data_IF_957746259021
#
_entry.id   IF_957746259021
#
_cell.length_a   1.000
_cell.length_b   1.000
_cell.length_c   1.000
_cell.angle_alpha   90.00
_cell.angle_beta   90.00
_cell.angle_gamma   90.00
#
_symmetry.space_group_name_H-M   'P 1'
#
loop_
_entity.id
_entity.type
_entity.pdbx_description
1 polymer ?
#
# COMPACT_ATOMS: atom_id res chain seq x y z
N UNK A 1 8.24 -4.56 9.46
CA UNK A 1 9.09 -4.51 8.57
C UNK A 1 8.67 -4.11 7.35
N UNK A 2 9.28 -2.77 7.43
CA UNK A 2 8.14 -1.83 6.36
C UNK A 2 8.75 -2.31 4.70
N UNK A 3 7.76 -2.29 4.01
CA UNK A 3 8.20 -1.67 2.35
C UNK A 3 7.36 -0.61 2.11
N UNK A 4 7.37 -0.26 0.73
CA UNK A 4 7.71 1.59 -0.03
C UNK A 4 6.98 0.69 -1.44
N UNK A 5 6.24 1.64 -1.60
CA UNK A 5 5.39 2.13 -3.07
C UNK A 5 6.13 2.85 -3.81
N UNK A 6 6.46 3.44 -4.65
CA UNK A 6 6.78 4.63 -5.27
C UNK A 6 6.81 4.76 -6.84
N UNK A 7 6.86 5.70 -6.82
CA UNK A 7 6.82 6.37 -8.38
C UNK A 7 7.10 6.95 -9.19
N UNK A 8 7.52 6.68 -10.03
CA UNK A 8 8.44 7.22 -11.21
C UNK A 8 7.47 7.83 -12.64
N UNK A 9 8.50 8.39 -13.64
CA UNK A 9 8.08 9.04 -14.85
C UNK A 9 8.97 7.86 -15.83
N UNK A 10 8.30 8.34 -16.42
CA UNK A 10 9.01 7.25 -17.98
C UNK A 10 10.22 7.25 -18.03
N UNK A 11 11.02 8.46 -17.64
CA UNK A 11 12.18 8.58 -17.79
C UNK A 11 13.16 8.84 -16.84
N UNK A 12 12.52 7.66 -15.40
CA UNK A 12 12.94 7.19 -14.52
C UNK A 12 13.32 8.52 -12.97
N UNK A 13 12.33 9.51 -13.53
CA UNK A 13 12.36 10.78 -12.71
C UNK A 13 11.71 10.19 -11.33
N UNK A 14 12.09 10.62 -10.19
CA UNK A 14 11.43 10.05 -8.84
C UNK A 14 10.24 11.06 -8.96
N UNK A 15 8.86 10.80 -8.57
CA UNK A 15 7.39 11.51 -7.96
C UNK A 15 7.39 11.27 -6.72
N UNK A 16 7.09 10.23 -6.87
CA UNK A 16 6.68 10.38 -4.48
C UNK A 16 6.83 8.76 -4.15
N UNK A 17 7.01 8.82 -3.30
CA UNK A 17 7.04 7.59 -2.33
C UNK A 17 5.91 7.27 -1.01
N UNK A 18 5.61 6.59 -1.02
CA UNK A 18 4.48 6.15 0.10
C UNK A 18 5.19 5.01 1.00
N UNK A 19 5.51 5.11 2.28
CA UNK A 19 5.64 4.16 3.46
C UNK A 19 4.67 3.32 3.45
N UNK A 20 4.74 1.56 3.46
CA UNK A 20 3.25 0.67 3.87
C UNK A 20 3.84 -0.22 4.76
N UNK A 21 3.25 -0.88 5.45
CA UNK A 21 3.64 -2.20 6.25
C UNK A 21 3.78 -1.53 7.63
N UNK A 22 3.74 -2.22 8.38
CA UNK A 22 3.97 -1.98 9.93
C UNK A 22 5.72 -2.61 10.73
N UNK A 23 5.48 -3.05 11.95
CA UNK A 23 6.62 -3.72 12.43
C UNK A 23 7.29 -5.15 12.43
N UNK A 24 6.27 -5.36 11.68
CA UNK A 24 6.32 -6.78 11.65
C UNK A 24 6.78 -7.85 10.12
N UNK A 25 6.46 -8.81 9.61
CA UNK A 25 6.99 -9.56 8.29
C UNK A 25 5.39 -8.94 7.40
N UNK A 26 6.05 -7.95 6.50
CA UNK A 26 5.05 -7.66 4.88
C UNK A 26 5.73 -7.67 4.00
N UNK A 27 4.63 -7.78 3.06
CA UNK A 27 5.05 -8.09 1.57
C UNK A 27 4.31 -7.48 0.29
N UNK A 28 4.99 -7.01 -0.58
CA UNK A 28 4.02 -6.61 -1.14
C UNK A 28 3.87 -7.72 -2.22
N UNK A 29 3.03 -8.39 -2.86
CA UNK A 29 2.83 -9.49 -3.71
C UNK A 29 3.44 -9.00 -4.97
N UNK A 30 1.94 -8.21 -5.49
CA UNK A 30 1.82 -7.43 -6.87
C UNK A 30 0.95 -6.28 -7.08
N UNK A 31 1.08 -5.63 -7.95
CA UNK A 31 0.74 -4.35 -8.39
C UNK A 31 -0.49 -4.33 -10.09
N UNK A 32 -0.97 -3.92 -10.21
CA UNK A 32 -1.64 -3.47 -11.12
C UNK A 32 -1.95 -1.94 -11.19
N UNK A 33 -2.55 -1.32 -12.58
CA UNK A 33 -2.87 -0.05 -12.87
C UNK A 33 -4.14 -0.15 -13.61
N UNK A 34 -5.25 0.66 -13.50
CA UNK A 34 -6.70 0.38 -14.00
C UNK A 34 -6.31 1.44 -15.22
N UNK A 35 -7.69 1.65 -16.01
CA UNK A 35 -7.68 2.94 -17.34
C UNK A 35 -7.78 4.41 -16.50
N UNK A 36 -8.33 4.03 -15.18
CA UNK A 36 -8.44 5.26 -14.50
C UNK A 36 -7.05 5.90 -13.86
N UNK A 37 -6.22 5.08 -14.23
CA UNK A 37 -4.64 5.11 -13.38
C UNK A 37 -4.89 5.06 -11.79
N UNK A 38 -6.26 4.69 -11.17
CA UNK A 38 -5.81 4.03 -10.03
C UNK A 38 -4.90 2.41 -10.06
N UNK A 39 -3.98 2.91 -9.03
CA UNK A 39 -2.66 1.85 -8.73
C UNK A 39 -3.62 1.11 -7.35
N UNK A 40 -3.46 -0.31 -7.64
CA UNK A 40 -3.99 -1.45 -6.70
C UNK A 40 -2.46 -2.12 -5.89
N UNK A 41 -2.32 -2.34 -5.13
CA UNK A 41 -1.66 -3.31 -4.47
C UNK A 41 -1.98 -4.32 -3.85
N UNK A 42 -1.18 -5.85 -3.78
CA UNK A 42 -1.45 -6.55 -2.64
C UNK A 42 -0.64 -7.54 -2.54
N UNK A 43 -0.77 -8.04 -1.27
CA UNK A 43 0.23 -9.12 -0.43
C UNK A 43 -0.38 -9.17 1.20
N UNK A 44 0.48 -9.35 1.61
CA UNK A 44 0.82 -9.65 3.25
C UNK A 44 1.23 -8.49 4.22
N UNK A 45 -0.06 -8.77 5.44
CA UNK A 45 0.88 -7.75 6.37
C UNK A 45 0.49 -8.71 7.71
N UNK A 46 1.57 -8.97 8.71
CA UNK A 46 1.86 -9.68 9.83
C UNK A 46 1.17 -8.78 10.83
N UNK A 47 1.37 -7.15 10.87
CA UNK A 47 0.39 -6.52 12.06
C UNK A 47 -0.29 -4.89 11.02
N UNK A 48 -0.52 -4.15 11.75
CA UNK A 48 -0.97 -2.83 11.66
C UNK A 48 -0.34 -2.38 10.36
N UNK A 49 -1.03 -1.89 9.29
CA UNK A 49 -0.12 -1.44 8.68
C UNK A 49 -0.61 -0.30 8.55
N UNK A 50 0.22 0.92 8.09
CA UNK A 50 -0.03 2.67 7.70
C UNK A 50 0.33 2.80 6.36
N UNK A 51 -0.60 3.31 5.57
CA UNK A 51 -1.02 3.68 3.93
C UNK A 51 -1.10 5.26 3.60
N UNK A 52 0.10 5.61 3.13
CA UNK A 52 -0.40 6.66 2.69
C UNK A 52 0.49 7.93 3.10
N UNK A 53 0.43 9.03 2.81
CA UNK A 53 1.37 10.35 2.96
C UNK A 53 0.22 11.03 4.37
N UNK A 54 1.13 11.11 5.37
CA UNK A 54 0.22 11.34 7.06
C UNK A 54 -0.28 10.24 7.87
N UNK A 55 -0.59 8.76 7.41
CA UNK A 55 -1.20 8.34 8.13
C UNK A 55 -2.56 7.86 8.12
N UNK A 56 -3.51 8.54 6.95
CA UNK A 56 -4.80 8.28 6.12
C UNK A 56 -5.47 7.05 6.52
N UNK A 57 -4.35 6.02 6.51
CA UNK A 57 -5.45 4.49 6.35
C UNK A 57 -4.45 3.71 7.46
N UNK A 58 -5.46 2.81 8.12
CA UNK A 58 -4.48 2.62 9.71
C UNK A 58 -5.70 0.94 9.26
N UNK A 59 -5.09 -0.07 8.90
CA UNK A 59 -5.46 -1.58 8.92
C UNK A 59 -5.10 -2.08 10.18
N UNK A 60 -5.72 -2.50 10.87
CA UNK A 60 -5.81 -3.58 12.22
C UNK A 60 -6.76 -4.51 12.36
N UNK A 61 -6.73 -5.59 12.69
CA UNK A 61 -7.03 -6.39 13.93
C UNK A 61 -6.42 -7.83 13.64
N UNK A 62 -5.64 -8.77 13.84
CA UNK A 62 -5.19 -9.33 14.84
C UNK A 62 -3.43 -9.93 14.57
N UNK A 63 -2.59 -9.81 15.45
CA UNK A 63 -1.34 -10.09 16.09
C UNK A 63 -0.94 -11.50 15.60
N UNK A 64 -1.42 -12.17 15.42
CA UNK A 64 -1.37 -13.77 15.51
C UNK A 64 -1.46 -14.42 13.75
N UNK A 65 -1.88 -14.01 12.73
CA UNK A 65 -1.75 -14.37 11.77
C UNK A 65 -1.63 -12.94 10.19
N UNK A 66 -0.86 -13.14 9.17
CA UNK A 66 -0.82 -12.80 8.20
C UNK A 66 -1.74 -12.45 7.42
N UNK A 67 -2.26 -11.15 7.37
CA UNK A 67 -3.61 -11.14 6.69
C UNK A 67 -3.59 -10.57 5.13
N UNK A 68 -4.37 -11.23 4.27
CA UNK A 68 -4.45 -10.81 2.87
C UNK A 68 -4.59 -9.20 3.05
N UNK A 69 -4.00 -8.37 2.06
CA UNK A 69 -4.73 -6.80 1.85
C UNK A 69 -4.75 -6.80 0.22
N UNK A 70 -5.68 -5.71 -0.18
CA UNK A 70 -5.68 -4.72 -1.23
C UNK A 70 -5.84 -3.35 -0.97
N UNK A 71 -4.80 -2.60 -0.93
CA UNK A 71 -4.64 -1.11 -1.31
C UNK A 71 -5.04 -0.69 -2.38
N UNK A 72 -6.06 0.31 -2.75
CA UNK A 72 -6.14 1.37 -3.93
C UNK A 72 -5.62 2.52 -3.42
N UNK A 73 -5.10 2.81 -4.67
CA UNK A 73 -4.68 4.77 -4.75
C UNK A 73 -5.03 5.48 -5.51
N UNK A 74 -4.75 6.44 -6.17
CA UNK A 74 -4.73 7.83 -7.04
C UNK A 74 -3.53 8.07 -7.98
N UNK A 75 -3.35 8.40 -8.79
CA UNK A 75 -1.75 8.90 -9.49
C UNK A 75 -0.99 9.42 -8.67
N UNK A 76 -1.52 10.23 -7.88
CA UNK A 76 -1.15 11.01 -6.65
C UNK A 76 -0.43 10.19 -5.49
N UNK A 77 -0.74 9.21 -5.34
CA UNK A 77 -0.71 8.53 -3.74
C UNK A 77 -1.75 8.36 -3.19
N UNK A 78 -3.23 9.21 -3.18
CA UNK A 78 -4.29 9.24 -2.39
C UNK A 78 -4.52 8.00 -2.26
N UNK A 79 -5.12 7.13 -0.66
CA UNK A 79 -5.66 6.07 -1.08
C UNK A 79 -7.01 6.46 -1.00
N UNK A 80 -7.98 5.53 -1.37
CA UNK A 80 -9.14 5.55 -1.89
C UNK A 80 -9.32 4.09 -1.63
N UNK A 81 -10.78 4.41 -0.46
CA UNK A 81 -12.03 3.52 0.24
C UNK A 81 -11.33 2.87 1.68
N UNK A 82 -12.50 1.79 2.10
CA UNK A 82 -11.63 1.31 3.28
C UNK A 82 -11.85 -0.33 2.69
N UNK A 83 -11.30 -0.50 1.88
CA UNK A 83 -12.28 -2.57 1.22
C UNK A 83 -11.49 -2.96 1.98
N UNK A 84 -11.62 -3.56 2.83
CA UNK A 84 -11.06 -4.87 3.46
C UNK A 84 -11.92 -5.95 3.03
N UNK A 85 -10.60 -6.90 2.43
CA UNK A 85 -11.89 -8.30 2.15
C UNK A 85 -10.80 -9.18 3.38
#
# INVERSE_FOLDING_TARGET
MIFFLAKYDSSGNFQWAQRAGGDSFDEGLGLDIDNGKNIYLCGFLSDTAIFGVNGEIQIIRDSSYSHPFVYKCDQLGVGQGNDYI
#
